data_IF_610696904699
#
_entry.id   IF_610696904699
#
_cell.length_a   1.000
_cell.length_b   1.000
_cell.length_c   1.000
_cell.angle_alpha   90.00
_cell.angle_beta   90.00
_cell.angle_gamma   90.00
#
_symmetry.space_group_name_H-M   'P 1'
#
loop_
_entity.id
_entity.type
_entity.pdbx_description
1 polymer ?
#
# COMPACT_ATOMS: atom_id res chain seq x y z
N UNK A 1 1.76 -18.83 -7.83
CA UNK A 1 2.88 -17.08 -7.70
C UNK A 1 2.32 -15.71 -8.64
N UNK A 2 1.72 -16.18 -9.55
CA UNK A 2 0.89 -15.12 -10.14
C UNK A 2 -0.21 -14.45 -9.59
N UNK A 3 -0.68 -14.94 -9.09
CA UNK A 3 -1.58 -14.47 -7.96
C UNK A 3 -0.88 -13.52 -7.03
N UNK A 4 0.27 -14.06 -6.26
CA UNK A 4 0.72 -13.53 -5.48
C UNK A 4 1.38 -12.26 -5.89
N UNK A 5 1.98 -12.37 -6.80
CA UNK A 5 2.26 -11.19 -7.66
C UNK A 5 1.80 -10.24 -8.04
N UNK A 6 0.44 -10.74 -9.04
CA UNK A 6 -0.66 -9.57 -9.02
C UNK A 6 -0.83 -9.05 -7.83
N UNK A 7 -1.30 -9.88 -6.90
CA UNK A 7 -2.10 -9.08 -5.52
C UNK A 7 -0.69 -8.08 -5.44
N UNK A 8 0.31 -7.99 -5.13
CA UNK A 8 1.55 -7.21 -4.34
C UNK A 8 1.55 -6.15 -5.78
N UNK A 9 1.36 -6.53 -7.01
CA UNK A 9 1.10 -5.03 -7.47
C UNK A 9 0.04 -4.02 -7.98
N UNK A 10 -1.13 -4.92 -7.76
CA UNK A 10 -2.16 -4.17 -7.78
C UNK A 10 -2.18 -3.32 -6.06
N UNK A 11 -1.95 -4.27 -5.22
CA UNK A 11 -1.59 -3.76 -3.84
C UNK A 11 -1.07 -2.19 -3.74
N UNK A 12 0.20 -2.20 -4.66
CA UNK A 12 1.19 -1.79 -4.77
C UNK A 12 1.11 -0.63 -5.26
N UNK A 13 0.19 -0.18 -6.58
CA UNK A 13 -0.29 0.76 -7.43
C UNK A 13 -1.69 1.08 -6.71
N UNK A 14 -2.43 0.64 -5.82
CA UNK A 14 -3.46 1.06 -4.77
C UNK A 14 -2.67 2.03 -4.31
N UNK A 15 -1.88 1.19 -3.54
CA UNK A 15 -1.30 2.18 -2.73
C UNK A 15 -0.61 3.44 -2.76
N UNK A 16 0.00 3.56 -4.13
CA UNK A 16 0.80 4.77 -4.52
C UNK A 16 -0.47 5.79 -4.85
N UNK A 17 -2.05 5.49 -5.47
CA UNK A 17 -2.47 6.15 -5.71
C UNK A 17 -3.15 6.95 -4.32
N UNK A 18 -3.26 6.30 -3.17
CA UNK A 18 -3.65 6.85 -1.79
C UNK A 18 -2.87 7.65 -1.17
N UNK A 19 -1.39 7.23 -1.52
CA UNK A 19 -0.37 8.25 -0.63
C UNK A 19 -0.51 9.45 -1.83
N UNK A 20 -0.78 9.21 -3.38
CA UNK A 20 -0.86 11.07 -3.91
C UNK A 20 -2.21 11.20 -3.48
N UNK A 21 -3.54 10.60 -3.20
CA UNK A 21 -4.23 11.38 -2.55
C UNK A 21 -4.69 11.57 -1.51
N UNK A 22 -4.08 10.88 -0.31
CA UNK A 22 -4.31 11.30 0.98
C UNK A 22 -3.38 12.22 1.30
N UNK A 23 -1.79 11.68 1.19
CA UNK A 23 -0.33 12.59 1.63
C UNK A 23 0.18 13.57 0.71
N UNK A 24 -0.21 13.26 -0.42
CA UNK A 24 0.27 14.81 -1.45
C UNK A 24 -1.01 15.42 -1.08
N UNK A 25 -2.18 15.45 -1.32
CA UNK A 25 -3.35 16.17 -1.02
C UNK A 25 -2.71 17.18 0.46
N UNK A 26 -2.41 16.49 1.34
CA UNK A 26 -2.09 17.75 2.37
C UNK A 26 -1.03 18.52 2.32
N UNK A 27 0.01 17.89 1.92
CA UNK A 27 1.50 18.24 1.89
C UNK A 27 1.37 19.33 0.51
N UNK A 28 0.52 19.45 -0.80
CA UNK A 28 0.63 20.35 -1.44
C UNK A 28 -0.68 21.17 -1.30
N UNK A 29 -1.66 20.78 -0.87
CA UNK A 29 -2.98 21.31 -0.73
C UNK A 29 -3.67 21.27 -2.01
N UNK A 30 -3.68 20.16 -2.75
CA UNK A 30 -4.43 19.53 -3.52
C UNK A 30 -6.17 19.47 -3.36
N UNK A 31 -6.45 18.47 -1.94
CA UNK A 31 -7.79 18.50 -1.56
C UNK A 31 -8.57 19.74 -1.60
N UNK A 32 -7.89 20.63 -0.85
CA UNK A 32 -8.45 22.21 -1.08
C UNK A 32 -8.67 22.87 -2.26
N UNK A 33 -7.81 22.83 -3.05
CA UNK A 33 -7.84 23.19 -4.42
C UNK A 33 -8.69 22.27 -5.49
N UNK A 34 -8.55 21.28 -5.06
CA UNK A 34 -9.53 20.28 -6.50
C UNK A 34 -10.11 18.75 -5.48
N UNK A 35 -10.93 19.73 -4.78
CA UNK A 35 -11.58 18.56 -3.46
C UNK A 35 -12.11 17.34 -4.88
N UNK A 36 -13.16 17.63 -6.29
CA UNK A 36 -13.39 16.97 -6.69
C UNK A 36 -12.93 15.70 -7.18
N UNK A 37 -11.85 16.30 -7.81
CA UNK A 37 -10.96 15.53 -8.41
C UNK A 37 -9.70 14.49 -7.65
N UNK A 38 -9.76 15.01 -6.09
CA UNK A 38 -9.10 13.88 -5.36
C UNK A 38 -10.52 12.68 -4.37
N UNK A 39 -11.41 13.23 -4.38
CA UNK A 39 -12.31 12.61 -4.55
C UNK A 39 -12.69 11.32 -5.27
N UNK A 40 -12.62 11.78 -6.56
CA UNK A 40 -12.73 10.91 -7.62
C UNK A 40 -11.40 10.19 -8.03
N UNK A 41 -10.08 10.21 -7.62
CA UNK A 41 -9.21 9.75 -7.74
C UNK A 41 -9.38 8.16 -6.76
N UNK A 42 -10.34 7.80 -5.88
CA UNK A 42 -10.57 6.95 -5.02
C UNK A 42 -11.05 5.72 -5.72
N UNK A 43 -11.68 6.01 -7.07
CA UNK A 43 -12.46 5.23 -7.90
C UNK A 43 -11.28 3.87 -8.19
N UNK A 44 -10.13 4.71 -8.97
CA UNK A 44 -9.26 3.67 -9.61
C UNK A 44 -8.13 2.85 -8.26
N UNK A 45 -8.14 3.64 -7.36
CA UNK A 45 -7.23 3.49 -6.12
C UNK A 45 -8.22 2.18 -5.64
N UNK A 46 -9.57 2.19 -5.15
CA UNK A 46 -10.38 1.13 -4.81
C UNK A 46 -10.14 0.08 -5.79
N UNK A 47 -10.51 0.05 -6.92
CA UNK A 47 -10.43 -1.02 -7.94
C UNK A 47 -8.70 -1.66 -7.73
N UNK A 48 -7.45 -0.87 -7.63
CA UNK A 48 -6.66 -1.59 -7.71
C UNK A 48 -6.27 -2.69 -6.11
N UNK A 49 -7.33 -1.55 -4.82
CA UNK A 49 -6.96 -2.83 -3.91
C UNK A 49 -8.17 -3.68 -4.34
N UNK A 50 -9.28 -3.77 -4.44
CA UNK A 50 -10.65 -5.03 -4.74
C UNK A 50 -9.37 -6.09 -5.38
N UNK A 51 -8.80 -5.66 -6.74
CA UNK A 51 -7.85 -6.61 -7.15
C UNK A 51 -6.83 -7.04 -6.79
N UNK A 52 -6.27 -6.53 -5.97
CA UNK A 52 -5.26 -6.85 -4.94
C UNK A 52 -5.73 -7.86 -3.98
N UNK A 53 -7.03 -7.33 -3.15
CA UNK A 53 -7.59 -8.46 -1.98
C UNK A 53 -7.58 -9.68 -2.80
N UNK A 54 -8.47 -10.01 -3.83
CA UNK A 54 -9.20 -10.86 -4.72
C UNK A 54 -7.95 -11.97 -5.10
N UNK A 55 -6.83 -11.47 -5.55
CA UNK A 55 -5.85 -11.90 -5.87
C UNK A 55 -4.96 -12.80 -4.84
N UNK A 56 -4.82 -11.56 -3.43
CA UNK A 56 -4.04 -12.78 -2.20
C UNK A 56 -5.25 -13.63 -1.65
N UNK A 57 -6.61 -13.45 -1.80
CA UNK A 57 -7.58 -13.81 -0.65
C UNK A 57 -7.28 -15.47 -1.89
N UNK A 58 -7.42 -15.59 -3.30
CA UNK A 58 -7.04 -16.92 -4.06
C UNK A 58 -5.86 -17.12 -4.16
N UNK A 59 -4.70 -16.54 -3.52
CA UNK A 59 -3.58 -17.26 -3.13
C UNK A 59 -3.31 -17.90 -1.80
N UNK A 60 -4.33 -17.11 -0.78
CA UNK A 60 -4.04 -17.78 0.46
C UNK A 60 -5.01 -18.47 0.49
N UNK A 61 -5.65 -19.63 -0.41
CA UNK A 61 -6.84 -20.88 -0.31
C UNK A 61 -8.13 -20.29 0.62
N UNK A 62 -8.31 -18.85 0.04
CA UNK A 62 -9.47 -18.28 0.73
C UNK A 62 -9.95 -17.97 1.81
N UNK A 63 -8.13 -17.62 2.39
CA UNK A 63 -7.78 -16.77 3.72
C UNK A 63 -8.08 -15.59 3.77
N UNK A 64 -8.73 -14.92 4.19
CA UNK A 64 -8.74 -12.95 4.52
C UNK A 64 -7.16 -12.42 5.09
N UNK A 65 -6.81 -13.58 6.17
CA UNK A 65 -5.59 -13.09 6.93
C UNK A 65 -4.54 -12.72 5.84
N UNK A 66 -4.06 -13.04 5.34
CA UNK A 66 -2.74 -13.45 4.63
C UNK A 66 -2.95 -12.14 3.64
N UNK A 67 -4.03 -11.57 3.18
CA UNK A 67 -4.61 -10.43 2.24
C UNK A 67 -4.58 -9.42 3.01
N UNK A 68 -4.71 -9.15 4.53
CA UNK A 68 -4.76 -8.40 4.71
C UNK A 68 -3.23 -8.16 5.40
N UNK A 69 -2.46 -8.47 5.91
CA UNK A 69 -1.56 -9.10 6.61
C UNK A 69 -0.08 -8.26 5.52
N UNK A 70 -0.28 -9.27 4.30
CA UNK A 70 0.33 -8.49 3.27
C UNK A 70 0.07 -7.14 2.73
N UNK A 71 -1.06 -6.62 2.30
CA UNK A 71 -1.56 -5.53 2.14
C UNK A 71 -0.72 -4.39 3.14
N UNK A 72 -1.13 -4.63 4.79
CA UNK A 72 -0.48 -3.84 5.56
C UNK A 72 1.16 -3.68 5.61
N UNK A 73 1.77 -4.57 5.20
CA UNK A 73 2.99 -4.54 5.03
C UNK A 73 3.55 -4.04 3.96
N UNK A 74 2.97 -3.88 2.61
CA UNK A 74 3.31 -3.61 1.43
C UNK A 74 2.93 -1.99 1.76
N UNK A 75 1.79 -1.40 2.72
CA UNK A 75 1.48 -0.30 2.57
C UNK A 75 1.63 0.46 3.14
N UNK A 76 2.45 -0.02 4.79
CA UNK A 76 4.04 0.75 5.26
C UNK A 76 5.30 1.36 4.54
N UNK A 77 5.63 -0.22 3.64
CA UNK A 77 6.85 -0.10 3.02
C UNK A 77 6.46 1.27 1.12
N UNK A 78 5.62 1.03 0.81
CA UNK A 78 5.15 2.39 0.07
C UNK A 78 5.30 3.29 0.20
N UNK A 79 4.34 3.57 1.67
CA UNK A 79 4.61 4.79 2.36
C UNK A 79 5.74 5.44 2.59
N UNK A 80 6.56 4.74 3.48
CA UNK A 80 7.75 4.65 3.93
C UNK A 80 8.67 5.59 2.61
N UNK A 81 8.80 4.70 1.57
CA UNK A 81 9.42 5.07 0.15
C UNK A 81 9.09 6.15 -0.29
N UNK A 82 7.61 6.44 -0.75
CA UNK A 82 7.40 7.53 -1.17
C UNK A 82 7.62 8.93 -0.14
N UNK A 83 7.28 8.94 0.77
CA UNK A 83 7.64 10.22 1.57
C UNK A 83 8.77 9.98 1.77
N UNK A 84 9.97 9.55 1.79
CA UNK A 84 11.24 10.28 2.00
C UNK A 84 11.72 10.39 -0.29
N UNK A 85 11.51 9.64 -0.66
CA UNK A 85 11.32 9.98 -2.25
C UNK A 85 10.94 11.63 -2.80
N UNK A 86 9.53 11.60 -2.33
CA UNK A 86 8.29 12.62 -2.82
C UNK A 86 8.51 14.10 -2.54
N UNK A 87 8.33 13.72 -0.84
CA UNK A 87 8.14 14.57 0.09
C UNK A 87 9.34 14.77 0.98
N UNK A 88 10.59 14.31 0.51
CA UNK A 88 12.00 14.92 1.10
C UNK A 88 11.82 14.24 2.41
N UNK A 89 11.02 13.48 3.30
CA UNK A 89 10.93 13.32 5.04
C UNK A 89 11.98 13.01 5.07
N UNK A 90 13.11 13.25 6.06
CA UNK A 90 14.16 11.84 6.53
C UNK A 90 13.64 10.32 7.11
N UNK A 91 13.97 9.30 7.13
CA UNK A 91 13.91 8.15 7.33
C UNK A 91 14.50 8.30 8.90
N UNK A 92 14.24 8.27 10.23
CA UNK A 92 14.54 8.08 11.21
C UNK A 92 14.71 6.52 12.02
N UNK A 93 15.51 6.85 12.83
CA UNK A 93 15.66 5.64 13.47
C UNK A 93 14.15 4.43 13.79
N UNK A 94 13.33 5.40 14.11
CA UNK A 94 12.04 4.91 14.44
C UNK A 94 11.30 4.32 13.27
N UNK A 95 11.05 5.05 12.45
CA UNK A 95 10.99 4.58 11.05
C UNK A 95 11.38 2.93 10.55
N UNK A 96 12.01 3.34 10.44
CA UNK A 96 13.67 2.03 10.34
C UNK A 96 13.24 1.00 10.72
N UNK A 97 13.35 1.26 11.96
CA UNK A 97 12.40 0.06 13.01
C UNK A 97 11.20 -0.77 12.45
N UNK A 98 10.16 0.27 12.00
CA UNK A 98 8.75 0.43 11.86
C UNK A 98 8.85 -0.59 10.42
N UNK A 99 9.62 0.05 9.63
CA UNK A 99 9.80 -0.78 8.27
C UNK A 99 10.45 -2.31 8.33
N UNK A 100 11.48 -2.57 9.17
CA UNK A 100 11.79 -3.90 9.37
C UNK A 100 10.96 -4.95 9.49
N UNK A 101 9.60 -4.75 10.77
CA UNK A 101 8.82 -4.86 11.34
C UNK A 101 7.81 -5.27 10.09
N UNK A 102 7.06 -4.40 9.43
CA UNK A 102 6.34 -4.53 8.54
C UNK A 102 7.24 -5.95 7.10
N UNK A 103 7.97 -5.61 6.55
CA UNK A 103 9.31 -6.64 5.87
C UNK A 103 9.14 -7.97 6.72
N UNK A 104 8.82 -7.77 7.90
CA UNK A 104 9.26 -8.92 8.63
C UNK A 104 7.72 -9.71 8.16
N UNK A 105 6.81 -9.29 8.46
CA UNK A 105 5.48 -9.33 8.31
C UNK A 105 5.08 -9.73 6.92
N UNK A 106 5.80 -8.87 5.82
CA UNK A 106 5.54 -10.04 4.65
C UNK A 106 6.29 -11.18 4.77
N UNK A 107 7.27 -11.30 5.16
CA UNK A 107 8.60 -12.64 4.85
C UNK A 107 7.35 -13.72 5.58
N UNK A 108 6.98 -13.22 6.94
CA UNK A 108 6.18 -14.58 7.19
C UNK A 108 4.89 -15.29 6.50
N UNK A 109 4.51 -14.26 6.19
CA UNK A 109 2.87 -14.27 5.50
C UNK A 109 3.38 -15.04 3.99
N UNK A 110 4.59 -15.07 3.33
CA UNK A 110 5.14 -15.13 2.17
C UNK A 110 5.53 -16.48 2.42
N UNK A 111 6.67 -16.82 2.95
CA UNK A 111 7.21 -18.16 3.35
C UNK A 111 6.89 -19.11 4.29
N UNK A 112 5.96 -18.81 5.11
CA UNK A 112 5.88 -19.71 6.66
C UNK A 112 4.40 -20.48 6.41
N UNK A 113 4.51 -21.53 5.54
CA UNK A 113 3.01 -22.21 5.20
C UNK A 113 2.84 -23.15 6.58
#
# INVERSE_FOLDING_TARGET
MNRLLNGIIFGTLGQVFSFMQLQGSIKYGWFQKYPILILLSSIPAAWFYIKSVESLVSWGNGELWPSRLIGFGIGIIVFVLLSFILLIEPITLKTLTCLFLAASILLVQIFWK
#
